data_IF_067078798074
#
_entry.id   IF_067078798074
#
_cell.length_a   1.000
_cell.length_b   1.000
_cell.length_c   1.000
_cell.angle_alpha   90.00
_cell.angle_beta   90.00
_cell.angle_gamma   90.00
#
_symmetry.space_group_name_H-M   'P 1'
#
loop_
_entity.id
_entity.type
_entity.pdbx_description
1 polymer ?
#
# COMPACT_ATOMS: atom_id res chain seq x y z
N UNK A 1 -11.05 20.50 -27.34
CA UNK A 1 -11.59 19.54 -27.93
C UNK A 1 -10.65 18.69 -29.06
N UNK A 2 -10.11 17.52 -28.03
CA UNK A 2 -8.48 17.09 -28.81
C UNK A 2 -9.62 15.65 -29.74
N UNK A 3 -9.18 15.86 -31.20
CA UNK A 3 -10.28 15.06 -32.04
C UNK A 3 -9.67 13.74 -32.11
N UNK A 4 -10.35 12.35 -31.67
CA UNK A 4 -10.02 11.22 -31.75
C UNK A 4 -9.43 10.68 -33.37
N UNK A 5 -8.20 10.61 -33.02
CA UNK A 5 -7.07 10.15 -34.56
C UNK A 5 -8.03 8.86 -34.73
N UNK A 6 -7.97 8.28 -36.15
CA UNK A 6 -8.60 7.50 -36.53
C UNK A 6 -7.18 6.20 -36.58
N UNK A 7 -8.57 5.37 -35.81
CA UNK A 7 -6.97 4.04 -35.68
C UNK A 7 -6.91 3.27 -37.14
N UNK A 8 -5.91 2.95 -37.56
CA UNK A 8 -5.52 2.76 -39.21
C UNK A 8 -5.74 0.42 -38.92
N UNK A 9 -5.98 0.90 -40.19
CA UNK A 9 -6.59 -0.97 -40.05
C UNK A 9 -5.40 -1.79 -39.66
N UNK A 10 -3.56 -1.29 -39.76
CA UNK A 10 -3.08 -1.50 -39.12
C UNK A 10 -2.78 -1.44 -37.87
N UNK A 11 -3.30 -0.69 -36.85
CA UNK A 11 -3.47 -0.21 -35.31
C UNK A 11 -3.98 -1.75 -35.06
N UNK A 12 -5.18 -2.10 -35.62
CA UNK A 12 -6.68 -3.09 -35.14
C UNK A 12 -5.78 -4.17 -35.70
N UNK A 13 -5.38 -4.59 -36.91
CA UNK A 13 -4.66 -5.65 -37.03
C UNK A 13 -2.98 -6.41 -35.99
N UNK A 14 -2.83 -5.50 -35.48
CA UNK A 14 -1.41 -5.02 -34.00
C UNK A 14 -1.99 -5.78 -33.05
N UNK A 15 -2.89 -4.74 -32.74
CA UNK A 15 -3.86 -5.38 -31.36
C UNK A 15 -4.34 -6.57 -31.85
N UNK A 16 -4.88 -7.35 -32.63
CA UNK A 16 -5.40 -8.72 -33.10
C UNK A 16 -4.05 -9.22 -32.79
N UNK A 17 -2.93 -9.30 -33.06
CA UNK A 17 -1.83 -9.97 -33.14
C UNK A 17 -1.49 -10.35 -31.68
N UNK A 18 -1.14 -9.35 -31.13
CA UNK A 18 -1.15 -9.15 -29.60
C UNK A 18 -2.19 -9.68 -28.58
N UNK A 19 -3.39 -10.02 -29.19
CA UNK A 19 -4.40 -11.37 -28.52
C UNK A 19 -3.68 -12.13 -28.75
N UNK A 20 -3.76 -12.48 -30.07
CA UNK A 20 -3.09 -14.23 -30.06
C UNK A 20 -2.21 -14.58 -29.85
N UNK A 21 -1.16 -13.88 -29.19
CA UNK A 21 0.13 -14.41 -29.02
C UNK A 21 -0.27 -15.42 -27.27
N UNK A 22 0.50 -16.32 -27.40
CA UNK A 22 0.80 -17.56 -26.81
C UNK A 22 1.11 -17.06 -25.10
N UNK A 23 1.40 -15.77 -25.25
CA UNK A 23 2.33 -14.94 -24.04
C UNK A 23 1.44 -14.40 -22.78
N UNK A 24 -0.28 -14.26 -23.48
CA UNK A 24 -1.22 -13.80 -22.90
C UNK A 24 -2.07 -14.90 -22.36
N UNK A 25 -0.93 -15.65 -21.23
CA UNK A 25 -1.67 -16.30 -19.65
C UNK A 25 -2.78 -14.66 -19.37
N UNK A 26 -3.50 -14.40 -18.73
CA UNK A 26 -4.15 -13.73 -18.01
C UNK A 26 -3.42 -13.46 -16.95
N UNK A 27 -2.55 -12.25 -16.84
CA UNK A 27 -2.23 -11.78 -15.39
C UNK A 27 -3.36 -12.63 -14.32
N UNK A 28 -3.03 -13.27 -13.95
CA UNK A 28 -3.84 -13.84 -12.61
C UNK A 28 -3.15 -12.77 -11.49
N UNK A 29 -3.64 -12.13 -10.93
CA UNK A 29 -3.52 -10.84 -10.47
C UNK A 29 -2.30 -11.51 -9.39
N UNK A 30 -1.09 -11.21 -10.05
CA UNK A 30 -0.50 -12.08 -8.94
C UNK A 30 -0.08 -11.70 -7.45
N UNK A 31 -0.46 -12.72 -6.55
CA UNK A 31 -0.16 -12.43 -5.19
C UNK A 31 0.78 -11.67 -5.62
N UNK A 32 0.70 -10.51 -4.51
CA UNK A 32 2.24 -9.42 -4.48
C UNK A 32 3.03 -10.38 -3.73
N UNK A 33 4.11 -10.89 -4.27
CA UNK A 33 4.97 -11.80 -3.47
C UNK A 33 5.71 -10.81 -2.56
N UNK A 34 5.41 -10.85 -1.18
CA UNK A 34 5.65 -10.18 -0.31
C UNK A 34 4.71 -10.42 1.11
N UNK A 35 6.07 -9.68 1.89
CA UNK A 35 5.53 -9.69 3.47
C UNK A 35 4.46 -8.59 3.41
N UNK A 36 3.20 -8.81 4.32
CA UNK A 36 1.79 -7.97 3.99
C UNK A 36 2.36 -7.49 5.74
N UNK A 37 2.06 -5.72 5.75
CA UNK A 37 1.87 -5.30 7.15
C UNK A 37 0.37 -4.10 6.89
N UNK A 38 0.29 -4.06 8.16
CA UNK A 38 -0.76 -3.22 8.76
C UNK A 38 -0.14 -1.41 8.15
N UNK A 39 -1.20 -0.99 7.26
CA UNK A 39 -1.09 0.48 7.32
C UNK A 39 -0.91 1.35 8.23
N UNK A 40 -0.15 1.87 8.54
CA UNK A 40 0.40 2.86 9.11
C UNK A 40 0.43 4.29 8.68
N UNK A 41 -0.34 5.01 8.74
CA UNK A 41 -0.51 6.56 8.62
C UNK A 41 0.87 7.25 8.92
N UNK A 42 1.78 7.85 8.30
CA UNK A 42 3.02 8.65 8.99
C UNK A 42 2.67 10.18 9.10
N UNK A 43 1.03 10.22 8.76
CA UNK A 43 0.98 11.92 9.26
C UNK A 43 -0.62 11.54 9.59
N UNK A 44 -1.36 12.72 10.18
CA UNK A 44 -2.59 12.44 10.11
C UNK A 44 -3.55 13.29 9.52
N UNK A 45 -4.06 13.30 8.54
CA UNK A 45 -4.45 14.18 7.01
C UNK A 45 -5.56 13.78 7.38
N UNK A 46 -6.65 14.69 7.87
CA UNK A 46 -8.13 14.99 8.26
C UNK A 46 -8.61 15.66 6.89
N UNK A 47 -10.01 15.64 6.32
CA UNK A 47 -10.39 16.99 5.77
C UNK A 47 -11.29 17.86 6.92
N UNK A 48 -11.14 19.18 7.01
CA UNK A 48 -11.95 19.22 7.30
C UNK A 48 -11.73 19.64 8.56
N UNK A 49 -10.73 19.59 9.41
CA UNK A 49 -10.18 19.43 10.76
C UNK A 49 -9.36 21.27 11.06
N UNK A 50 -9.70 21.99 11.74
CA UNK A 50 -8.84 22.97 11.76
C UNK A 50 -7.16 22.83 11.75
N UNK A 51 -6.15 23.56 11.38
CA UNK A 51 -4.68 23.16 11.48
C UNK A 51 -4.08 23.10 12.66
N UNK A 52 -4.75 23.86 13.67
CA UNK A 52 -4.09 23.98 15.24
C UNK A 52 -4.38 22.35 15.80
N UNK A 53 -5.41 21.97 15.74
CA UNK A 53 -5.80 20.44 16.06
C UNK A 53 -5.26 19.47 14.96
N UNK A 54 -4.95 19.22 13.53
CA UNK A 54 -4.15 18.78 12.83
C UNK A 54 -2.78 18.71 13.43
N UNK A 55 -2.20 20.10 14.15
CA UNK A 55 -0.66 19.70 14.33
C UNK A 55 -0.82 19.33 15.94
N UNK A 56 -1.89 19.28 16.58
CA UNK A 56 -1.90 18.74 18.09
C UNK A 56 -1.47 17.59 18.05
N UNK A 57 -2.62 16.79 17.11
CA UNK A 57 -2.86 15.54 16.40
C UNK A 57 -1.53 15.14 15.37
N UNK A 58 -0.87 15.76 15.14
CA UNK A 58 0.31 15.11 14.55
C UNK A 58 1.95 15.53 15.49
N UNK A 59 1.95 15.96 16.69
CA UNK A 59 2.44 15.95 18.01
C UNK A 59 2.41 14.36 19.04
N UNK A 60 1.00 14.39 18.89
CA UNK A 60 0.55 13.52 19.83
C UNK A 60 -0.45 12.59 19.17
N UNK A 61 0.75 11.33 18.85
CA UNK A 61 -0.20 10.05 18.30
C UNK A 61 -1.05 9.12 19.13
N UNK A 62 -0.92 9.40 20.05
CA UNK A 62 -1.65 8.61 20.99
C UNK A 62 -3.36 7.72 20.33
N UNK A 63 -3.95 9.05 19.90
CA UNK A 63 -5.17 8.69 19.42
C UNK A 63 -5.45 8.05 17.93
N UNK A 64 -4.46 7.78 17.21
CA UNK A 64 -3.75 7.80 16.17
C UNK A 64 -3.38 5.97 16.50
N UNK A 65 -2.85 5.40 17.38
CA UNK A 65 -2.60 4.08 17.77
C UNK A 65 -3.60 3.69 18.26
N UNK A 66 -4.31 4.51 19.43
CA UNK A 66 -5.89 3.61 19.35
C UNK A 66 -6.85 3.26 18.93
N UNK A 67 -6.43 4.18 17.39
CA UNK A 67 -7.51 3.65 16.32
C UNK A 67 -7.07 2.63 15.51
N UNK A 68 -5.80 2.56 15.82
CA UNK A 68 -4.99 1.54 15.08
C UNK A 68 -5.47 0.26 15.29
N UNK A 69 -5.03 -0.01 17.08
CA UNK A 69 -5.52 -1.00 17.94
C UNK A 69 -6.52 -1.96 17.60
N UNK A 70 -7.47 -0.41 17.95
CA UNK A 70 -8.93 -0.82 17.86
C UNK A 70 -9.57 -1.42 16.06
N UNK A 71 -8.78 -0.87 15.35
CA UNK A 71 -9.24 -1.72 14.19
C UNK A 71 -8.49 -2.27 13.12
N UNK A 72 -7.27 -2.54 13.46
CA UNK A 72 -6.43 -3.63 12.73
C UNK A 72 -5.98 -4.86 14.05
N UNK A 73 -6.02 -4.45 15.04
CA UNK A 73 -5.49 -5.92 16.32
C UNK A 73 -6.46 -6.12 16.87
N UNK A 74 -7.53 -5.79 16.87
CA UNK A 74 -9.22 -6.29 17.57
C UNK A 74 -8.49 -6.03 19.13
N UNK A 75 -8.02 -4.56 19.57
CA UNK A 75 -7.49 -4.32 20.86
C UNK A 75 -6.21 -5.15 21.39
N UNK A 76 -5.45 -6.03 20.72
CA UNK A 76 -4.58 -6.97 21.13
C UNK A 76 -3.09 -6.39 20.84
N UNK A 77 -2.45 -6.00 22.01
CA UNK A 77 -1.21 -4.87 21.61
C UNK A 77 -0.14 -5.64 21.48
N UNK A 78 0.00 -7.27 21.82
CA UNK A 78 1.00 -8.15 21.56
C UNK A 78 0.78 -8.46 19.98
N UNK A 79 -0.57 -8.40 19.15
CA UNK A 79 -0.11 -8.57 17.74
C UNK A 79 0.36 -7.34 17.09
N UNK A 80 0.50 -6.22 17.43
CA UNK A 80 1.25 -5.02 17.15
C UNK A 80 2.57 -5.48 17.21
N UNK A 81 3.00 -5.46 18.42
CA UNK A 81 4.47 -6.05 18.59
C UNK A 81 4.92 -7.34 18.19
N UNK A 82 4.28 -7.61 17.81
CA UNK A 82 4.74 -9.23 16.87
C UNK A 82 5.31 -8.69 15.64
N UNK A 83 4.16 -7.69 14.80
CA UNK A 83 4.24 -7.22 13.52
C UNK A 83 5.50 -6.50 13.24
N UNK A 84 5.53 -5.77 14.56
CA UNK A 84 7.28 -4.62 14.69
C UNK A 84 8.00 -5.77 14.64
N UNK A 85 8.34 -6.91 15.38
CA UNK A 85 9.79 -8.00 15.34
C UNK A 85 9.84 -8.47 14.35
N UNK A 86 8.49 -8.63 13.34
CA UNK A 86 8.57 -9.59 12.23
C UNK A 86 9.39 -8.75 10.77
N UNK A 87 8.84 -7.67 11.39
CA UNK A 87 9.34 -5.89 10.56
C UNK A 87 10.62 -6.11 9.85
N UNK A 88 11.59 -6.21 11.78
CA UNK A 88 12.52 -5.99 11.80
C UNK A 88 13.93 -7.02 11.54
N UNK A 89 13.07 -8.42 11.94
CA UNK A 89 13.73 -9.87 11.08
C UNK A 89 13.58 -9.49 9.46
N UNK A 90 12.56 -9.11 8.80
CA UNK A 90 12.49 -9.28 7.59
C UNK A 90 13.44 -8.42 6.77
N UNK A 91 13.60 -6.95 7.32
CA UNK A 91 14.65 -6.05 7.26
C UNK A 91 15.72 -6.77 7.36
N UNK A 92 16.30 -6.86 8.65
CA UNK A 92 17.82 -7.57 8.80
C UNK A 92 18.02 -8.50 7.89
N UNK A 93 17.49 -9.89 7.46
CA UNK A 93 18.00 -10.15 6.31
C UNK A 93 17.82 -10.21 4.86
N UNK A 94 17.31 -8.68 4.75
CA UNK A 94 17.30 -8.34 3.54
C UNK A 94 16.07 -8.68 2.47
N UNK A 95 15.47 -9.42 2.94
CA UNK A 95 13.93 -9.82 2.61
C UNK A 95 12.79 -9.07 2.15
N UNK A 96 13.14 -7.48 2.70
CA UNK A 96 11.76 -6.93 2.57
C UNK A 96 12.35 -5.55 3.07
N UNK A 97 12.84 -4.68 1.91
CA UNK A 97 12.77 -2.75 2.25
C UNK A 97 11.14 -1.95 3.09
N UNK A 98 10.20 -2.86 2.61
CA UNK A 98 8.97 -2.03 3.24
C UNK A 98 8.75 -2.93 4.65
N UNK A 99 9.61 -3.36 5.14
CA UNK A 99 9.80 -4.11 6.66
C UNK A 99 10.46 -2.70 7.25
N UNK A 100 11.89 -2.65 6.36
CA UNK A 100 12.43 -0.86 7.27
C UNK A 100 11.09 -0.11 7.76
N UNK A 101 10.25 0.20 6.74
CA UNK A 101 9.36 1.41 6.36
C UNK A 101 8.32 1.21 7.69
N UNK A 102 7.73 -0.16 7.61
CA UNK A 102 7.28 -0.56 8.97
C UNK A 102 7.83 -0.12 10.63
N UNK A 103 9.17 -0.52 10.26
CA UNK A 103 9.69 -0.64 11.73
C UNK A 103 10.26 0.91 11.83
N UNK A 104 10.52 1.52 11.20
CA UNK A 104 10.92 2.95 11.37
C UNK A 104 9.71 3.90 11.91
N UNK A 105 8.18 3.61 11.54
CA UNK A 105 7.00 4.40 11.31
C UNK A 105 6.98 4.57 12.90
#
# INVERSE_FOLDING_TARGET
MVGSIPKTAMDKAMIEQLKNTKFSKPIEKSQKRGCYYTPIPHVAKHKGIHSEDLTIMNLDKTQLLESILTKAYADDEDSLLEELQFAFIAFLIGQSLEAFLQWEL
#
